data_IF_142438655838
#
_entry.id   IF_142438655838
#
_cell.length_a   1.000
_cell.length_b   1.000
_cell.length_c   1.000
_cell.angle_alpha   90.00
_cell.angle_beta   90.00
_cell.angle_gamma   90.00
#
_symmetry.space_group_name_H-M   'P 1'
#
loop_
_entity.id
_entity.type
_entity.pdbx_description
1 polymer ?
#
# COMPACT_ATOMS: atom_id res chain seq x y z
N UNK A 1 4.12 54.85 -74.92
CA UNK A 1 4.79 54.64 -73.50
C UNK A 1 5.04 53.78 -72.70
N UNK A 2 6.38 53.14 -73.12
CA UNK A 2 6.90 51.52 -72.53
C UNK A 2 7.22 51.81 -71.19
N UNK A 3 6.42 51.22 -70.26
CA UNK A 3 6.79 51.41 -69.00
C UNK A 3 7.59 50.21 -67.94
N UNK A 4 9.02 50.46 -68.28
CA UNK A 4 9.67 49.28 -67.94
C UNK A 4 9.85 48.61 -66.61
N UNK A 5 9.35 47.87 -66.59
CA UNK A 5 9.03 47.16 -64.60
C UNK A 5 10.46 46.62 -64.78
N UNK A 6 10.77 47.04 -63.14
CA UNK A 6 12.10 46.94 -62.57
C UNK A 6 11.48 45.60 -61.81
N UNK A 7 12.57 44.74 -61.69
CA UNK A 7 12.72 43.11 -60.59
C UNK A 7 13.44 43.57 -60.06
N UNK A 8 13.37 43.60 -58.84
CA UNK A 8 13.78 43.73 -57.87
C UNK A 8 14.34 42.61 -57.41
N UNK A 9 15.00 41.59 -58.04
CA UNK A 9 15.94 40.30 -56.87
C UNK A 9 16.67 40.06 -55.72
N UNK A 10 16.06 40.34 -54.43
CA UNK A 10 16.66 40.19 -53.51
C UNK A 10 17.75 38.61 -53.62
N UNK A 11 19.11 39.16 -53.69
CA UNK A 11 19.93 37.98 -53.42
C UNK A 11 19.68 37.35 -52.04
N UNK A 12 19.19 36.36 -52.23
CA UNK A 12 19.59 35.44 -50.89
C UNK A 12 21.04 35.00 -50.52
N UNK A 13 21.55 35.55 -49.56
CA UNK A 13 22.75 35.31 -49.07
C UNK A 13 22.55 33.27 -48.76
N UNK A 14 23.78 33.28 -49.78
CA UNK A 14 23.33 31.38 -49.20
C UNK A 14 24.44 30.79 -48.32
N UNK A 15 23.92 29.97 -47.73
CA UNK A 15 24.57 29.82 -46.31
C UNK A 15 26.33 28.78 -46.67
N UNK A 16 27.15 29.67 -46.24
CA UNK A 16 28.58 28.66 -46.43
C UNK A 16 28.85 27.52 -45.50
N UNK A 17 29.23 26.38 -46.21
CA UNK A 17 29.71 25.17 -45.70
C UNK A 17 30.06 25.04 -44.06
N UNK A 18 30.69 26.10 -44.25
CA UNK A 18 31.40 25.91 -42.48
C UNK A 18 30.33 26.51 -41.59
N UNK A 19 29.42 27.26 -41.58
CA UNK A 19 28.51 27.63 -41.12
C UNK A 19 27.30 26.47 -41.01
N UNK A 20 27.57 26.19 -41.69
CA UNK A 20 26.43 24.67 -41.54
C UNK A 20 27.30 23.38 -40.68
N UNK A 21 28.36 23.32 -40.54
CA UNK A 21 29.45 22.76 -40.23
C UNK A 21 29.89 23.52 -38.75
N UNK A 22 29.50 24.59 -38.21
CA UNK A 22 29.85 25.03 -36.71
C UNK A 22 28.44 24.47 -35.88
N UNK A 23 27.14 25.16 -37.01
CA UNK A 23 25.97 25.01 -36.51
C UNK A 23 25.47 23.70 -36.02
N UNK A 24 25.55 22.54 -36.62
CA UNK A 24 25.33 21.83 -36.29
C UNK A 24 26.50 20.60 -35.34
N UNK A 25 27.70 21.60 -35.18
CA UNK A 25 28.75 21.14 -34.13
C UNK A 25 28.28 21.66 -32.78
N UNK A 26 27.33 23.03 -32.82
CA UNK A 26 26.77 23.19 -31.55
C UNK A 26 25.62 22.70 -31.19
N UNK A 27 24.79 22.60 -32.13
CA UNK A 27 23.82 21.80 -31.83
C UNK A 27 23.22 20.01 -31.23
N UNK A 28 24.73 19.24 -31.81
CA UNK A 28 25.15 18.28 -31.18
C UNK A 28 25.62 18.06 -30.30
N UNK A 29 26.86 19.82 -29.82
CA UNK A 29 27.19 19.24 -28.40
C UNK A 29 25.80 20.10 -27.20
N UNK A 30 24.74 20.49 -27.73
CA UNK A 30 24.07 21.36 -26.90
C UNK A 30 23.23 19.97 -26.15
N UNK A 31 23.01 18.91 -27.55
CA UNK A 31 22.32 18.07 -27.41
C UNK A 31 22.74 17.00 -26.70
N UNK A 32 24.17 17.11 -26.99
CA UNK A 32 25.04 15.77 -25.90
C UNK A 32 25.00 16.18 -24.33
N UNK A 33 25.01 17.17 -24.09
CA UNK A 33 24.66 18.03 -22.93
C UNK A 33 23.43 18.26 -21.95
N UNK A 34 22.62 18.42 -23.17
CA UNK A 34 21.06 18.02 -22.72
C UNK A 34 20.20 16.89 -22.58
N UNK A 35 20.74 15.98 -22.88
CA UNK A 35 20.21 14.58 -22.83
C UNK A 35 20.15 13.47 -21.90
N UNK A 36 21.62 13.51 -20.70
CA UNK A 36 21.60 12.71 -19.59
C UNK A 36 20.33 13.56 -18.74
N UNK A 37 20.65 14.82 -18.94
CA UNK A 37 19.34 15.50 -17.63
C UNK A 37 18.17 15.40 -17.80
N UNK A 38 17.67 14.70 -18.59
CA UNK A 38 16.14 14.73 -19.31
C UNK A 38 15.66 13.19 -18.86
N UNK A 39 16.78 12.25 -18.59
CA UNK A 39 15.84 11.39 -17.96
C UNK A 39 15.76 11.40 -16.87
N UNK A 40 16.99 12.14 -15.75
CA UNK A 40 16.67 12.20 -14.18
C UNK A 40 15.25 13.12 -14.05
N UNK A 41 15.31 14.07 -14.87
CA UNK A 41 13.77 14.52 -14.51
C UNK A 41 12.42 14.57 -15.42
N UNK A 42 12.69 12.90 -16.33
CA UNK A 42 11.68 12.08 -16.06
C UNK A 42 11.36 11.13 -14.98
N UNK A 43 12.21 10.44 -14.41
CA UNK A 43 12.01 9.70 -13.45
C UNK A 43 11.72 10.56 -12.30
N UNK A 44 11.98 12.05 -11.99
CA UNK A 44 11.34 12.61 -10.92
C UNK A 44 10.06 13.02 -10.98
N UNK A 45 9.55 12.92 -12.41
CA UNK A 45 8.11 13.17 -12.58
C UNK A 45 6.88 12.37 -12.96
N UNK A 46 7.73 11.10 -13.06
CA UNK A 46 6.77 10.10 -12.75
C UNK A 46 7.05 9.80 -11.44
N UNK A 47 7.86 9.78 -10.41
CA UNK A 47 7.38 9.32 -9.20
C UNK A 47 6.51 10.37 -8.46
N UNK A 48 6.90 11.83 -8.79
CA UNK A 48 5.93 13.29 -8.28
C UNK A 48 4.29 12.63 -9.05
N UNK A 49 4.45 11.79 -10.00
CA UNK A 49 2.48 11.31 -10.41
C UNK A 49 2.34 10.27 -9.50
N UNK A 50 3.15 9.31 -9.03
CA UNK A 50 2.84 8.37 -8.32
C UNK A 50 2.19 8.59 -6.70
N UNK A 51 3.52 9.54 -6.23
CA UNK A 51 3.03 10.86 -5.29
C UNK A 51 1.99 11.01 -5.17
N UNK A 52 1.28 12.38 -6.13
CA UNK A 52 -0.11 12.83 -6.36
C UNK A 52 -1.31 11.82 -6.41
N UNK A 53 -0.80 10.44 -7.22
CA UNK A 53 -2.15 9.12 -7.49
C UNK A 53 -2.21 9.35 -5.71
N UNK A 54 -0.91 8.57 -4.99
CA UNK A 54 -1.37 8.17 -4.13
C UNK A 54 -2.03 9.29 -2.49
N UNK A 55 -2.03 10.23 -3.06
CA UNK A 55 -2.20 10.98 -2.19
C UNK A 55 -4.12 11.61 -2.43
N UNK A 56 -4.22 11.44 -3.52
CA UNK A 56 -5.66 11.70 -3.86
C UNK A 56 -6.08 10.55 -3.34
N UNK A 57 -5.96 9.68 -3.50
CA UNK A 57 -6.84 8.03 -3.00
C UNK A 57 -6.48 7.93 -1.29
N UNK A 58 -5.35 8.60 -0.50
CA UNK A 58 -5.07 8.77 0.84
C UNK A 58 -6.08 9.98 1.13
N UNK A 59 -6.74 10.92 0.23
CA UNK A 59 -7.52 12.02 0.88
C UNK A 59 -9.07 11.44 0.63
N UNK A 60 -9.32 10.63 -0.89
CA UNK A 60 -10.81 9.86 -0.53
C UNK A 60 -11.33 9.06 0.74
N UNK A 61 -9.63 7.97 1.05
CA UNK A 61 -9.82 7.40 2.11
C UNK A 61 -10.39 7.83 3.70
N UNK A 62 -9.63 9.54 3.68
CA UNK A 62 -9.98 10.07 4.98
C UNK A 62 -11.60 10.75 4.80
N UNK A 63 -11.84 10.95 3.57
CA UNK A 63 -13.23 12.03 3.45
C UNK A 63 -13.98 10.68 3.65
N UNK A 64 -13.70 9.53 3.31
CA UNK A 64 -15.07 8.75 3.39
C UNK A 64 -14.96 8.36 5.21
N UNK A 65 -13.93 8.08 6.02
CA UNK A 65 -13.79 8.39 7.36
C UNK A 65 -14.22 9.40 7.73
N UNK A 66 -14.58 10.48 7.98
CA UNK A 66 -15.14 11.86 8.44
C UNK A 66 -16.36 11.69 7.75
N UNK A 67 -16.80 11.34 6.70
CA UNK A 67 -18.45 10.83 6.51
C UNK A 67 -19.00 9.60 7.25
N UNK A 68 -18.26 8.66 7.35
CA UNK A 68 -18.82 7.72 8.02
C UNK A 68 -18.75 7.67 8.99
N UNK A 69 -17.73 8.13 9.85
CA UNK A 69 -17.23 7.96 11.50
C UNK A 69 -16.17 6.66 11.59
N UNK A 70 -15.27 6.35 10.42
CA UNK A 70 -14.94 4.79 10.93
C UNK A 70 -14.10 4.73 9.53
N UNK A 71 -12.71 4.06 9.40
CA UNK A 71 -12.14 3.96 8.01
C UNK A 71 -12.63 2.72 7.49
N UNK A 72 -13.13 2.23 6.33
CA UNK A 72 -13.68 1.65 5.16
C UNK A 72 -12.63 0.16 6.29
N UNK A 73 -13.58 -0.96 5.65
CA UNK A 73 -12.38 -2.26 5.75
C UNK A 73 -11.71 -2.54 4.93
N UNK A 74 -10.98 -3.24 5.18
CA UNK A 74 -9.41 -3.78 3.68
C UNK A 74 -10.20 -4.61 3.13
N UNK A 75 -11.36 -5.43 3.28
CA UNK A 75 -11.88 -6.28 2.77
C UNK A 75 -13.23 -6.78 3.24
N UNK A 76 -14.18 -7.27 2.56
CA UNK A 76 -15.44 -7.79 3.31
C UNK A 76 -15.67 -8.86 2.53
N UNK A 77 -15.88 -9.90 3.27
CA UNK A 77 -16.19 -11.59 2.83
C UNK A 77 -17.82 -11.90 3.88
N UNK A 78 -17.71 -12.99 3.32
CA UNK A 78 -19.46 -13.73 3.23
C UNK A 78 -19.13 -13.84 5.16
N UNK A 79 -20.19 -13.82 5.74
CA UNK A 79 -19.75 -14.30 6.90
C UNK A 79 -19.57 -16.00 7.66
N UNK A 80 -20.01 -16.64 6.55
CA UNK A 80 -20.13 -18.07 6.35
C UNK A 80 -19.47 -18.93 4.69
N UNK A 81 -17.79 -19.16 4.86
CA UNK A 81 -17.19 -19.43 3.48
C UNK A 81 -16.14 -18.43 3.33
N UNK A 82 -15.98 -18.52 1.99
CA UNK A 82 -14.69 -17.59 1.55
C UNK A 82 -15.06 -16.64 0.65
N UNK A 83 -16.32 -16.65 0.18
CA UNK A 83 -16.48 -15.49 -0.70
C UNK A 83 -16.00 -14.33 -0.59
N UNK A 84 -15.88 -13.67 -0.95
CA UNK A 84 -15.35 -12.27 -1.11
C UNK A 84 -16.16 -11.59 -1.70
N UNK A 85 -16.77 -9.88 -0.95
CA UNK A 85 -18.01 -9.17 -1.29
C UNK A 85 -17.03 -8.03 -2.27
N UNK A 86 -16.21 -6.98 -1.51
CA UNK A 86 -15.52 -5.64 -1.55
C UNK A 86 -14.59 -5.58 -0.71
N UNK A 87 -13.91 -4.12 -1.40
CA UNK A 87 -12.85 -3.79 0.11
C UNK A 87 -12.72 -2.22 -0.44
N UNK A 88 -11.86 -1.94 0.38
CA UNK A 88 -11.79 -0.15 0.56
C UNK A 88 -11.76 1.13 -0.67
N UNK A 89 -11.28 0.15 -1.76
CA UNK A 89 -11.48 0.89 -3.34
C UNK A 89 -12.74 0.76 -3.24
N UNK A 90 -13.38 -0.19 -3.76
CA UNK A 90 -15.19 0.35 -3.70
C UNK A 90 -15.84 1.04 -3.04
N UNK A 91 -15.43 1.07 -1.46
CA UNK A 91 -16.11 2.47 -0.83
C UNK A 91 -15.67 3.51 -0.93
N UNK A 92 -14.51 3.73 -1.71
CA UNK A 92 -13.86 5.09 -1.48
C UNK A 92 -14.01 5.94 -3.07
N UNK A 93 -14.96 4.70 -4.18
CA UNK A 93 -15.46 5.15 -5.19
C UNK A 93 -15.93 6.67 -5.63
N UNK A 94 -17.30 6.66 -4.66
CA UNK A 94 -17.59 8.05 -4.89
C UNK A 94 -16.66 9.39 -4.54
N UNK A 95 -15.73 9.23 -3.78
CA UNK A 95 -14.67 9.92 -3.61
C UNK A 95 -13.40 9.95 -4.36
N UNK A 96 -13.53 9.57 -5.70
CA UNK A 96 -12.78 8.86 -6.35
C UNK A 96 -13.18 10.26 -7.67
N UNK A 97 -14.53 10.76 -7.67
CA UNK A 97 -15.20 11.01 -9.08
C UNK A 97 -15.62 9.82 -9.45
N UNK A 98 -15.82 8.55 -8.94
CA UNK A 98 -16.43 7.15 -9.64
C UNK A 98 -17.76 6.38 -9.08
N UNK A 99 -18.41 7.26 -8.78
CA UNK A 99 -19.72 7.26 -8.46
C UNK A 99 -20.69 6.19 -9.18
N UNK A 100 -20.35 6.50 -10.80
CA UNK A 100 -20.94 5.44 -11.49
C UNK A 100 -20.70 4.19 -11.26
N UNK A 101 -19.38 3.80 -11.39
CA UNK A 101 -18.64 2.44 -11.10
C UNK A 101 -19.82 2.08 -10.23
N UNK A 102 -19.26 2.71 -8.87
CA UNK A 102 -19.82 2.13 -7.52
C UNK A 102 -21.56 1.86 -7.74
N UNK A 103 -22.68 3.09 -8.09
CA UNK A 103 -24.08 2.35 -8.98
C UNK A 103 -24.22 1.20 -9.23
N UNK A 104 -22.84 0.77 -10.39
CA UNK A 104 -22.96 -0.57 -11.36
C UNK A 104 -22.67 -1.48 -10.48
N UNK A 105 -21.87 -1.04 -9.73
CA UNK A 105 -21.58 -2.49 -8.40
C UNK A 105 -22.75 -3.10 -7.74
N UNK A 106 -22.92 -4.95 -7.81
CA UNK A 106 -23.82 -4.82 -6.89
C UNK A 106 -22.75 -5.26 -5.55
N UNK A 107 -23.27 -4.64 -4.58
CA UNK A 107 -23.02 -5.34 -3.15
C UNK A 107 -23.14 -6.35 -2.64
N UNK A 108 -24.89 -7.18 -3.31
CA UNK A 108 -25.22 -8.44 -2.91
C UNK A 108 -24.69 -9.87 -3.42
N UNK A 109 -23.45 -9.29 -4.63
CA UNK A 109 -23.10 -10.28 -5.38
C UNK A 109 -21.53 -10.33 -4.93
N UNK A 110 -21.01 -11.61 -5.20
CA UNK A 110 -19.15 -11.43 -4.44
C UNK A 110 -18.56 -10.92 -5.55
N UNK A 111 -17.55 -10.57 -5.21
CA UNK A 111 -16.60 -9.51 -6.40
C UNK A 111 -16.43 -10.26 -7.16
N UNK A 112 -16.20 -11.90 -7.77
CA UNK A 112 -15.89 -12.95 -8.48
C UNK A 112 -16.93 -12.91 -9.43
N UNK A 113 -18.69 -12.42 -9.35
CA UNK A 113 -19.58 -12.55 -9.71
C UNK A 113 -19.33 -11.48 -10.95
N UNK A 114 -19.73 -11.93 -12.65
CA UNK A 114 -19.46 -11.65 -13.38
C UNK A 114 -20.00 -10.21 -13.90
N UNK A 115 -20.93 -9.55 -12.93
CA UNK A 115 -21.47 -8.17 -12.78
C UNK A 115 -20.72 -7.51 -12.53
N UNK A 116 -19.79 -8.03 -11.24
CA UNK A 116 -19.04 -7.05 -10.42
C UNK A 116 -17.39 -7.40 -11.14
N UNK A 117 -17.05 -8.43 -11.69
CA UNK A 117 -16.29 -8.55 -12.69
C UNK A 117 -15.62 -7.70 -13.54
N UNK A 118 -17.00 -7.28 -14.36
CA UNK A 118 -16.75 -6.04 -15.20
C UNK A 118 -16.87 -4.56 -15.21
N UNK A 119 -17.31 -4.32 -13.68
CA UNK A 119 -16.81 -3.13 -12.88
C UNK A 119 -15.19 -2.98 -12.76
N UNK A 120 -14.84 -3.98 -12.02
CA UNK A 120 -13.80 -3.69 -11.52
C UNK A 120 -12.32 -4.04 -12.59
N UNK A 121 -13.01 -4.59 -13.69
CA UNK A 121 -11.67 -4.63 -14.59
C UNK A 121 -11.66 -3.17 -15.28
N UNK A 122 -12.47 -1.95 -14.95
CA UNK A 122 -12.11 -0.80 -15.34
C UNK A 122 -10.85 -0.27 -14.97
N UNK A 123 -10.40 0.49 -15.88
CA UNK A 123 -8.61 1.12 -15.52
C UNK A 123 -9.12 2.47 -14.89
N UNK A 124 -8.58 2.27 -13.71
CA UNK A 124 -9.56 3.65 -12.91
C UNK A 124 -7.69 4.33 -12.86
N UNK A 125 -6.64 5.70 -13.76
CA UNK A 125 -5.77 5.49 -13.38
C UNK A 125 -5.11 6.30 -12.17
N UNK A 126 -6.07 6.91 -11.50
CA UNK A 126 -5.15 7.34 -9.93
C UNK A 126 -5.08 6.42 -9.44
N UNK A 127 -5.61 4.90 -9.66
CA UNK A 127 -5.20 3.65 -8.42
C UNK A 127 -3.94 3.31 -8.86
N UNK A 128 -3.68 3.52 -10.11
CA UNK A 128 -2.09 2.85 -10.55
C UNK A 128 -1.03 3.98 -10.80
N UNK A 129 0.04 3.56 -10.17
CA UNK A 129 1.83 3.90 -10.24
C UNK A 129 2.34 4.15 -11.78
N UNK A 130 2.16 5.48 -12.44
CA UNK A 130 2.68 5.30 -14.11
C UNK A 130 4.47 4.33 -13.71
N UNK A 131 5.29 4.49 -12.38
CA UNK A 131 6.51 3.33 -12.47
C UNK A 131 5.97 1.62 -12.52
N UNK A 132 4.88 1.62 -11.84
CA UNK A 132 4.57 -0.12 -12.08
C UNK A 132 3.80 -0.32 -13.68
N UNK A 133 5.13 -1.09 -13.50
CA UNK A 133 4.89 -2.31 -14.86
C UNK A 133 4.66 -3.83 -14.57
N UNK A 134 4.01 -3.82 -14.02
CA UNK A 134 2.88 -5.14 -13.74
C UNK A 134 1.29 -4.85 -14.13
N UNK A 135 1.09 -3.45 -14.89
CA UNK A 135 0.09 -3.24 -15.11
C UNK A 135 -0.46 -3.82 -16.63
N UNK A 136 -1.61 -4.49 -16.58
CA UNK A 136 -2.33 -5.29 -17.53
C UNK A 136 -3.39 -4.61 -18.32
N UNK A 137 -3.58 -4.17 -19.45
CA UNK A 137 -4.53 -3.01 -19.79
C UNK A 137 -5.99 -3.80 -19.91
N UNK A 138 -7.06 -2.70 -18.88
CA UNK A 138 -8.59 -3.45 -18.97
C UNK A 138 -8.62 -4.63 -18.16
N UNK A 139 -7.43 -4.59 -17.33
CA UNK A 139 -7.73 -5.78 -15.94
C UNK A 139 -7.93 -5.32 -14.67
N UNK A 140 -8.16 -3.95 -14.54
CA UNK A 140 -8.11 -3.22 -13.21
C UNK A 140 -6.79 -3.39 -12.54
N UNK A 141 -6.01 -2.56 -12.64
CA UNK A 141 -4.90 -2.99 -12.05
C UNK A 141 -4.91 -1.55 -11.04
N UNK A 142 -4.24 -2.01 -9.35
CA UNK A 142 -3.57 -1.36 -8.35
C UNK A 142 -2.11 -1.44 -7.97
N UNK A 143 -1.90 0.10 -7.77
CA UNK A 143 -0.54 -0.48 -6.76
C UNK A 143 -0.38 0.28 -5.56
N UNK A 144 -1.36 0.51 -4.97
CA UNK A 144 -1.38 0.71 -3.44
C UNK A 144 -2.49 -0.24 -2.42
N UNK A 145 -1.85 -0.14 -1.58
CA UNK A 145 -2.56 -1.06 -0.53
C UNK A 145 -2.26 -0.43 1.17
N UNK A 146 -3.54 -0.77 2.19
CA UNK A 146 -3.80 -0.16 3.01
C UNK A 146 -3.18 -1.01 4.12
N UNK A 147 -2.55 -0.20 5.96
CA UNK A 147 -2.14 -0.74 6.74
C UNK A 147 -2.91 -1.56 7.36
N UNK A 148 -2.52 -2.88 7.63
CA UNK A 148 -2.47 -3.86 8.32
C UNK A 148 -2.14 -4.40 9.23
N UNK A 149 -0.80 -3.66 9.63
CA UNK A 149 -0.71 -3.65 11.21
C UNK A 149 0.52 -5.20 10.86
N UNK A 150 0.54 -5.34 11.97
CA UNK A 150 1.53 -6.78 12.40
C UNK A 150 1.03 -8.09 11.30
N UNK A 151 1.94 -8.74 10.75
CA UNK A 151 1.12 -9.70 10.17
C UNK A 151 0.98 -10.49 10.80
N UNK A 152 -0.37 -10.93 11.79
CA UNK A 152 -1.68 -12.12 11.73
C UNK A 152 -2.76 -12.18 11.69
N UNK A 153 -3.14 -12.85 11.05
CA UNK A 153 -5.05 -12.78 11.27
C UNK A 153 -5.03 -14.71 11.82
N UNK A 154 -6.10 -14.71 12.78
CA UNK A 154 -6.11 -16.09 13.57
C UNK A 154 -7.54 -16.27 12.83
N UNK A 155 -8.20 -17.64 12.40
CA UNK A 155 -9.37 -18.54 12.26
C UNK A 155 -10.22 -17.83 13.40
N UNK A 156 -11.10 -17.51 13.30
CA UNK A 156 -12.12 -18.54 14.28
C UNK A 156 -13.92 -17.66 12.84
N UNK A 157 -13.97 -19.23 12.49
CA UNK A 157 -15.52 -19.21 11.89
C UNK A 157 -15.66 -18.08 10.34
N UNK A 158 -14.63 -17.98 9.94
CA UNK A 158 -14.58 -17.09 8.83
C UNK A 158 -14.81 -16.12 8.21
N UNK A 159 -13.82 -14.87 7.56
CA UNK A 159 -13.39 -15.88 6.29
C UNK A 159 -12.18 -15.20 5.85
N UNK A 160 -11.58 -16.60 5.61
CA UNK A 160 -9.87 -16.63 5.43
C UNK A 160 -8.94 -15.85 7.18
N UNK A 161 -8.36 -16.83 7.72
CA UNK A 161 -7.09 -17.02 7.94
C UNK A 161 -6.36 -16.43 6.83
N UNK A 162 -5.21 -15.64 7.31
CA UNK A 162 -4.39 -15.00 6.35
C UNK A 162 -3.19 -14.68 7.10
N UNK A 163 -2.09 -15.78 6.58
CA UNK A 163 -0.58 -15.47 7.40
C UNK A 163 -0.40 -14.57 6.32
N UNK A 164 1.18 -13.83 6.60
CA UNK A 164 1.66 -13.01 5.63
C UNK A 164 2.49 -14.24 4.63
N UNK A 165 3.17 -15.17 5.58
CA UNK A 165 3.90 -16.24 5.29
C UNK A 165 3.27 -17.56 4.31
N UNK A 166 3.87 -17.84 3.17
CA UNK A 166 3.74 -18.35 2.06
C UNK A 166 4.49 -19.90 2.93
N UNK A 167 5.27 -20.08 3.88
CA UNK A 167 5.53 -21.15 4.81
C UNK A 167 4.98 -21.45 6.41
N UNK A 168 4.73 -22.73 6.66
CA UNK A 168 3.94 -23.20 7.26
C UNK A 168 4.70 -22.91 9.27
N UNK A 169 5.18 -22.19 9.50
CA UNK A 169 5.76 -22.09 10.95
C UNK A 169 4.93 -21.04 11.52
N UNK A 170 4.56 -22.18 12.56
CA UNK A 170 3.43 -21.71 13.27
C UNK A 170 4.37 -20.75 14.89
N UNK A 171 3.69 -19.78 14.97
CA UNK A 171 4.16 -18.71 15.67
C UNK A 171 3.00 -18.97 16.88
N UNK A 172 4.02 -19.09 18.13
CA UNK A 172 3.94 -18.77 19.17
C UNK A 172 3.19 -17.82 20.29
N UNK A 173 2.76 -18.02 21.09
CA UNK A 173 1.94 -16.48 21.45
C UNK A 173 2.78 -15.41 21.85
N UNK A 174 1.75 -14.24 21.06
CA UNK A 174 2.32 -12.94 20.93
C UNK A 174 2.56 -12.29 22.39
N UNK A 175 4.13 -11.65 22.97
CA UNK A 175 3.84 -10.61 23.91
C UNK A 175 4.28 -9.48 23.29
N UNK A 176 3.70 -8.92 22.53
CA UNK A 176 4.18 -7.99 21.66
C UNK A 176 5.02 -6.54 22.33
N UNK A 177 4.69 -6.52 23.54
CA UNK A 177 4.78 -5.32 24.87
C UNK A 177 5.56 -6.17 25.83
N UNK A 178 5.82 -6.86 25.50
CA UNK A 178 7.23 -7.60 27.23
C UNK A 178 6.67 -7.65 28.71
N UNK A 179 5.10 -7.22 28.66
CA UNK A 179 4.67 -7.33 30.12
C UNK A 179 4.13 -8.91 30.37
N UNK A 180 4.92 -9.95 30.09
CA UNK A 180 4.61 -11.12 30.41
C UNK A 180 3.19 -11.99 30.13
N UNK A 181 2.29 -10.83 29.10
CA UNK A 181 1.44 -11.31 29.17
C UNK A 181 1.17 -12.05 27.59
N UNK A 182 1.05 -13.45 27.26
CA UNK A 182 1.10 -13.63 25.86
C UNK A 182 -0.22 -13.27 25.27
N UNK A 183 -0.30 -13.27 23.86
CA UNK A 183 -1.71 -13.63 23.11
C UNK A 183 -1.76 -15.10 22.80
N UNK A 184 -2.71 -15.78 23.28
CA UNK A 184 -3.04 -17.31 23.95
C UNK A 184 -2.57 -17.77 22.40
N UNK A 185 -2.39 -18.64 21.87
CA UNK A 185 -2.87 -19.97 20.80
C UNK A 185 -3.94 -20.27 21.40
N UNK A 186 -4.95 -19.84 20.24
CA UNK A 186 -6.21 -21.12 20.52
C UNK A 186 -5.81 -22.59 19.58
N UNK A 187 -6.14 -23.23 20.21
CA UNK A 187 -5.31 -24.50 19.29
C UNK A 187 -6.68 -25.63 19.07
N UNK A 188 -8.43 -25.25 19.83
CA UNK A 188 -9.18 -25.58 19.75
C UNK A 188 -10.05 -25.28 19.45
N UNK A 189 -11.19 -26.17 18.76
CA UNK A 189 -12.37 -25.90 17.89
C UNK A 189 -13.58 -25.48 19.08
N UNK A 190 -13.45 -24.46 19.56
CA UNK A 190 -14.54 -24.26 20.80
C UNK A 190 -15.27 -23.14 20.11
N UNK A 191 -16.70 -23.78 19.32
CA UNK A 191 -17.75 -22.94 18.75
C UNK A 191 -18.68 -21.93 19.69
N UNK A 192 -17.52 -20.75 20.50
CA UNK A 192 -18.23 -19.48 20.96
C UNK A 192 -18.30 -18.95 21.19
N UNK A 193 -17.13 -17.79 20.26
CA UNK A 193 -16.48 -16.86 20.39
C UNK A 193 -16.79 -15.87 19.70
N UNK A 194 -18.03 -15.17 19.83
CA UNK A 194 -18.12 -13.85 18.68
C UNK A 194 -17.18 -12.83 19.02
N UNK A 195 -16.57 -12.55 18.43
CA UNK A 195 -15.91 -11.43 17.74
C UNK A 195 -15.93 -9.79 18.72
N UNK A 196 -16.52 -10.21 19.76
CA UNK A 196 -16.66 -8.83 20.66
C UNK A 196 -16.13 -9.40 21.90
N UNK A 197 -15.36 -7.82 21.61
CA UNK A 197 -14.04 -7.73 23.24
C UNK A 197 -14.29 -7.47 24.93
N UNK A 198 -15.75 -8.14 24.86
CA UNK A 198 -16.19 -7.30 25.75
C UNK A 198 -16.64 -8.26 27.02
N UNK A 199 -15.30 -9.43 27.61
CA UNK A 199 -15.48 -10.62 28.26
C UNK A 199 -14.25 -11.47 28.56
N UNK A 200 -12.92 -10.28 28.06
CA UNK A 200 -11.81 -11.53 28.94
C UNK A 200 -10.85 -10.78 28.65
N UNK A 201 -9.94 -10.47 29.67
CA UNK A 201 -8.69 -9.75 29.79
C UNK A 201 -7.44 -10.11 29.09
N UNK A 202 -6.84 -9.20 27.91
CA UNK A 202 -5.69 -9.81 27.36
C UNK A 202 -5.71 -11.00 26.23
N UNK A 203 -6.30 -10.65 25.43
CA UNK A 203 -7.10 -11.92 24.08
C UNK A 203 -6.16 -11.01 22.55
N UNK A 204 -5.79 -11.77 21.71
CA UNK A 204 -4.93 -11.17 20.61
C UNK A 204 -5.26 -10.72 19.90
N UNK A 205 -7.07 -10.35 19.97
CA UNK A 205 -7.75 -9.74 19.36
C UNK A 205 -7.59 -8.04 19.51
N UNK A 206 -7.16 -8.08 20.92
CA UNK A 206 -7.24 -6.21 21.41
C UNK A 206 -5.54 -5.67 21.19
N UNK A 207 -4.69 -7.17 20.78
CA UNK A 207 -3.25 -6.58 20.08
C UNK A 207 -3.21 -6.41 18.61
N UNK A 208 -4.10 -7.04 17.66
CA UNK A 208 -4.48 -6.61 16.26
C UNK A 208 -4.90 -5.16 16.74
N UNK A 209 -6.58 -5.26 16.91
CA UNK A 209 -6.83 -4.16 17.44
C UNK A 209 -5.82 -2.99 17.44
N UNK A 210 -5.12 -3.16 18.50
CA UNK A 210 -3.85 -1.66 18.30
C UNK A 210 -3.18 -1.57 17.37
N UNK A 211 -2.62 -2.93 16.52
CA UNK A 211 -1.38 -2.71 15.87
C UNK A 211 -2.09 -2.75 14.39
N UNK A 212 -3.62 -3.02 14.38
CA UNK A 212 -3.72 -2.85 12.60
C UNK A 212 -4.64 -1.96 12.45
N UNK A 213 -4.51 -0.95 11.13
CA UNK A 213 -5.23 0.13 10.94
C UNK A 213 -6.70 -0.01 10.74
N UNK A 214 -6.45 -0.85 9.40
CA UNK A 214 -7.43 -1.61 8.04
C UNK A 214 -7.45 -2.89 8.84
N UNK A 215 -9.26 -3.64 8.90
CA UNK A 215 -9.41 -4.60 9.20
C UNK A 215 -10.25 -5.49 8.20
N UNK A 216 -10.19 -6.70 7.84
CA UNK A 216 -11.46 -7.67 7.33
C UNK A 216 -12.46 -7.50 8.02
N UNK A 217 -13.62 -7.30 7.12
CA UNK A 217 -15.19 -7.90 7.72
C UNK A 217 -15.78 -8.34 7.44
N UNK A 218 -17.09 -9.07 7.95
CA UNK A 218 -18.01 -9.94 7.04
C UNK A 218 -19.12 -9.44 6.68
N UNK A 219 -19.49 -9.85 5.61
CA UNK A 219 -20.53 -9.17 4.92
C UNK A 219 -22.31 -10.71 4.56
N UNK A 220 -23.41 -9.61 4.79
CA UNK A 220 -23.14 -8.38 4.63
C UNK A 220 -23.32 -7.52 6.39
N UNK A 221 -23.17 -5.97 6.41
CA UNK A 221 -22.51 -5.70 7.22
C UNK A 221 -23.19 -5.86 8.65
N UNK A 222 -22.79 -6.10 9.85
CA UNK A 222 -23.60 -6.28 11.31
C UNK A 222 -23.47 -7.83 11.58
N UNK A 223 -23.06 -8.50 10.45
CA UNK A 223 -22.91 -10.10 10.90
C UNK A 223 -21.35 -10.96 10.95
N UNK A 224 -21.06 -10.71 12.44
CA UNK A 224 -19.86 -11.09 12.82
C UNK A 224 -18.96 -9.67 13.25
N UNK A 225 -17.25 -9.78 13.23
CA UNK A 225 -16.97 -8.51 13.99
C UNK A 225 -16.76 -8.03 13.05
N UNK A 226 -16.99 -6.75 14.25
CA UNK A 226 -17.01 -5.34 13.72
C UNK A 226 -15.70 -4.64 14.47
N UNK A 227 -14.31 -4.62 13.55
CA UNK A 227 -13.50 -4.33 13.56
C UNK A 227 -12.92 -3.10 12.91
N UNK A 228 -13.25 -1.79 13.41
CA UNK A 228 -12.75 -0.94 13.14
C UNK A 228 -12.19 0.42 13.37
N UNK A 229 -11.54 1.34 12.76
CA UNK A 229 -10.56 2.53 13.86
C UNK A 229 -11.41 3.62 13.02
N UNK A 230 -11.54 4.53 14.00
CA UNK A 230 -11.55 5.96 13.71
C UNK A 230 -10.51 6.73 13.51
N UNK A 231 -10.35 7.79 13.20
CA UNK A 231 -9.40 8.56 12.89
C UNK A 231 -8.90 9.21 14.54
N UNK A 232 -10.37 9.23 15.13
CA UNK A 232 -10.01 9.91 16.53
C UNK A 232 -9.41 8.73 17.44
N UNK A 233 -8.82 7.19 16.92
CA UNK A 233 -8.32 6.42 17.65
C UNK A 233 -6.89 6.02 17.85
N UNK A 234 -6.48 6.84 16.52
CA UNK A 234 -4.96 6.96 16.44
C UNK A 234 -4.52 7.72 17.53
N UNK A 235 -3.63 6.72 18.20
CA UNK A 235 -3.19 7.72 19.91
C UNK A 235 -1.94 8.32 19.33
N UNK A 236 -0.92 7.43 18.67
CA UNK A 236 0.19 8.09 17.91
C UNK A 236 0.30 9.27 16.96
N UNK A 237 -0.45 9.94 16.73
CA UNK A 237 -0.82 11.44 16.11
C UNK A 237 -0.66 10.68 14.42
N UNK A 238 -1.68 11.35 14.30
CA UNK A 238 -2.13 10.71 12.28
C UNK A 238 -0.50 11.27 11.82
N UNK A 239 0.45 12.11 11.86
CA UNK A 239 1.25 12.20 11.34
C UNK A 239 2.60 11.22 11.13
N UNK A 240 2.18 10.19 12.37
CA UNK A 240 3.50 9.40 12.74
C UNK A 240 2.68 8.17 12.43
N UNK A 241 1.38 7.92 12.20
CA UNK A 241 0.54 6.99 11.27
C UNK A 241 0.64 6.55 9.86
N UNK A 242 0.94 5.42 9.61
CA UNK A 242 0.60 5.09 7.98
C UNK A 242 -0.65 4.43 7.36
N UNK A 243 -0.99 5.32 7.02
CA UNK A 243 -2.21 5.15 6.03
C UNK A 243 -2.30 3.85 5.26
N UNK A 244 -1.68 3.87 3.67
CA UNK A 244 -1.00 3.22 3.15
C UNK A 244 -0.13 3.28 2.55
N UNK A 245 0.03 2.53 1.53
CA UNK A 245 1.72 2.54 1.03
C UNK A 245 1.38 2.36 -0.41
N UNK A 246 2.69 2.20 -1.82
CA UNK A 246 2.95 2.09 -2.62
C UNK A 246 3.14 0.45 -2.53
N UNK A 247 2.48 -0.45 -3.38
CA UNK A 247 2.81 -2.03 -3.82
C UNK A 247 2.22 -2.47 -5.36
N UNK A 248 3.81 -1.92 -5.68
CA UNK A 248 3.45 -2.41 -7.50
C UNK A 248 3.56 -3.56 -7.76
N UNK A 249 3.33 -4.86 -7.03
CA UNK A 249 2.89 -5.92 -6.16
C UNK A 249 1.65 -6.46 -6.27
N UNK A 250 0.37 -5.39 -6.18
CA UNK A 250 -0.97 -5.61 -5.61
C UNK A 250 -1.65 -5.80 -6.73
N UNK A 251 -1.72 -5.52 -7.70
CA UNK A 251 -2.15 -4.84 -9.41
C UNK A 251 -2.78 -6.49 -9.79
N UNK A 252 -3.19 -6.95 -10.87
CA UNK A 252 -3.66 -7.62 -11.72
C UNK A 252 -3.21 -8.95 -11.83
N UNK A 253 -3.97 -10.10 -10.90
CA UNK A 253 -3.73 -11.80 -11.28
C UNK A 253 -3.75 -12.17 -12.51
N UNK A 254 -3.29 -12.66 -13.26
CA UNK A 254 -3.55 -12.99 -14.44
C UNK A 254 -4.08 -14.72 -14.11
N UNK A 255 -3.55 -15.42 -12.98
CA UNK A 255 -3.78 -16.85 -12.85
C UNK A 255 -5.01 -16.74 -12.10
N UNK A 256 -5.61 -15.97 -11.00
CA UNK A 256 -6.26 -15.79 -9.98
C UNK A 256 -7.70 -14.91 -10.72
N UNK A 257 -7.18 -14.45 -11.38
CA UNK A 257 -8.04 -12.98 -11.77
C UNK A 257 -8.62 -11.90 -10.97
N UNK A 258 -7.56 -11.80 -9.88
CA UNK A 258 -7.83 -10.67 -8.90
C UNK A 258 -7.52 -9.46 -9.49
N UNK A 259 -8.20 -7.91 -9.24
CA UNK A 259 -7.79 -6.76 -9.19
C UNK A 259 -8.13 -5.73 -8.27
N UNK A 260 -8.46 -4.67 -8.66
CA UNK A 260 -8.52 -3.59 -7.93
C UNK A 260 -9.67 -3.66 -6.93
N UNK A 261 -10.76 -4.77 -7.33
CA UNK A 261 -12.28 -4.93 -6.46
C UNK A 261 -11.73 -6.12 -5.76
N UNK A 262 -10.77 -6.61 -5.47
CA UNK A 262 -10.32 -7.96 -4.79
C UNK A 262 -10.48 -7.56 -3.90
N UNK A 263 -10.90 -8.35 -2.64
CA UNK A 263 -10.97 -8.21 -1.10
C UNK A 263 -9.56 -8.75 -0.33
N UNK A 264 -8.64 -9.90 -1.26
CA UNK A 264 -7.42 -10.37 -0.38
C UNK A 264 -6.71 -9.95 0.01
N UNK A 265 -6.65 -9.86 1.00
CA UNK A 265 -5.23 -9.15 1.99
C UNK A 265 -3.78 -9.04 1.47
N UNK A 266 -3.73 -10.28 0.39
CA UNK A 266 -2.52 -10.35 -0.45
C UNK A 266 -2.22 -8.72 -1.26
N UNK A 267 -3.14 -8.26 -1.39
CA UNK A 267 -3.36 -7.08 -2.23
C UNK A 267 -3.72 -5.95 -2.19
N UNK A 268 -4.74 -6.28 -0.63
CA UNK A 268 -5.59 -4.72 -0.62
C UNK A 268 -4.89 -4.54 0.89
N UNK A 269 -4.20 -5.25 1.48
CA UNK A 269 -3.31 -4.43 2.52
C UNK A 269 -1.63 -4.78 2.56
N UNK A 270 -1.18 -4.09 3.57
CA UNK A 270 0.47 -4.60 3.82
C UNK A 270 0.72 -5.07 5.08
N UNK A 271 1.65 -5.51 5.33
CA UNK A 271 1.81 -5.81 7.24
C UNK A 271 3.30 -5.94 7.20
N UNK A 272 3.57 -5.89 8.58
CA UNK A 272 4.68 -5.91 8.97
C UNK A 272 5.40 -7.07 9.14
N UNK A 273 6.40 -7.85 9.03
CA UNK A 273 7.19 -8.80 8.93
C UNK A 273 6.95 -9.20 10.68
N UNK A 274 6.41 -10.59 10.50
CA UNK A 274 5.93 -12.12 11.60
C UNK A 274 7.40 -12.13 12.52
N UNK A 275 8.44 -12.12 11.60
CA UNK A 275 10.17 -12.72 11.98
C UNK A 275 10.66 -11.36 12.79
N UNK A 276 10.16 -10.62 13.48
CA UNK A 276 10.16 -10.15 14.77
C UNK A 276 10.16 -10.59 15.61
N UNK A 277 9.44 -11.69 16.15
CA UNK A 277 9.84 -12.60 17.05
C UNK A 277 10.70 -14.00 16.37
N UNK A 278 11.77 -14.44 17.04
CA UNK A 278 13.02 -15.31 16.81
C UNK A 278 12.25 -16.34 17.03
N UNK A 279 12.28 -17.76 15.73
CA UNK A 279 11.77 -18.67 15.91
C UNK A 279 10.64 -19.04 16.01
N UNK A 280 9.58 -18.19 15.63
CA UNK A 280 8.04 -17.52 16.04
C UNK A 280 7.79 -17.79 17.41
N UNK A 281 8.54 -17.51 18.47
CA UNK A 281 8.40 -17.34 19.38
C UNK A 281 8.09 -15.33 19.84
N UNK A 282 7.00 -15.41 20.42
CA UNK A 282 7.39 -13.92 20.57
C UNK A 282 6.88 -13.62 22.11
N UNK A 283 8.01 -13.76 23.28
CA UNK A 283 8.23 -13.78 24.35
C UNK A 283 9.31 -12.69 24.92
N UNK A 284 9.16 -11.63 25.73
CA UNK A 284 9.16 -10.43 26.30
C UNK A 284 10.82 -10.09 25.58
N UNK A 285 11.79 -11.31 25.85
CA UNK A 285 13.21 -11.29 25.65
C UNK A 285 13.53 -11.86 23.64
N UNK A 286 12.42 -12.61 23.02
CA UNK A 286 12.68 -12.60 21.97
C UNK A 286 11.36 -11.87 20.79
N UNK A 287 11.17 -10.62 21.06
CA UNK A 287 10.95 -9.55 19.79
C UNK A 287 11.70 -8.92 20.02
N UNK A 288 12.22 -9.20 18.75
CA UNK A 288 12.83 -7.58 17.88
C UNK A 288 12.81 -7.13 17.08
N UNK A 289 11.78 -5.53 17.58
CA UNK A 289 11.11 -4.67 16.30
C UNK A 289 12.15 -4.10 15.65
N UNK A 290 13.43 -4.34 15.67
CA UNK A 290 14.78 -3.89 14.68
C UNK A 290 14.54 -4.97 13.29
N UNK A 291 14.09 -5.85 13.33
CA UNK A 291 13.71 -6.93 12.58
C UNK A 291 13.04 -6.83 11.29
N UNK A 292 11.89 -5.81 11.56
CA UNK A 292 10.92 -5.35 10.58
C UNK A 292 10.91 -5.09 9.54
N UNK A 293 12.56 -4.68 9.01
CA UNK A 293 12.98 -4.16 7.74
C UNK A 293 14.57 -4.87 7.55
N UNK A 294 15.00 -5.94 8.54
CA UNK A 294 16.01 -6.47 8.46
C UNK A 294 16.30 -7.36 7.36
N UNK A 295 17.36 -6.71 6.18
CA UNK A 295 17.24 -7.05 4.72
C UNK A 295 18.89 -8.76 4.84
N UNK A 296 19.28 -8.47 5.79
CA UNK A 296 20.56 -9.43 6.05
C UNK A 296 20.03 -10.57 7.11
N UNK A 297 18.48 -10.71 7.69
CA UNK A 297 18.38 -11.47 8.34
C UNK A 297 17.19 -12.75 7.51
N UNK A 298 17.85 -14.24 7.09
CA UNK A 298 17.35 -15.01 6.55
C UNK A 298 16.00 -15.17 6.35
N UNK A 299 14.91 -15.12 6.80
CA UNK A 299 13.58 -15.20 7.07
C UNK A 299 12.90 -13.68 6.78
N UNK A 300 13.54 -12.61 7.74
CA UNK A 300 12.56 -11.27 7.24
C UNK A 300 13.13 -10.57 6.15
N UNK A 301 14.30 -11.03 5.58
CA UNK A 301 14.73 -10.12 3.93
C UNK A 301 13.48 -10.22 3.03
N UNK A 302 12.81 -11.16 2.95
CA UNK A 302 12.15 -11.73 1.96
C UNK A 302 10.57 -10.82 2.35
N UNK A 303 10.50 -10.14 3.11
CA UNK A 303 8.89 -9.41 3.96
C UNK A 303 9.42 -8.17 3.82
N UNK A 304 11.00 -7.19 3.65
CA UNK A 304 11.46 -6.34 4.19
C UNK A 304 10.70 -5.52 2.66
N UNK A 305 10.75 -4.05 2.99
CA UNK A 305 10.47 -2.72 2.12
C UNK A 305 11.33 -3.00 0.54
N UNK A 306 10.35 -3.05 -0.36
CA UNK A 306 11.41 -3.46 -1.78
C UNK A 306 11.54 -4.77 -1.96
N UNK A 307 12.02 -5.45 -0.81
CA UNK A 307 12.17 -6.88 -1.15
C UNK A 307 11.20 -8.05 -2.18
N UNK A 308 10.05 -7.22 -2.31
CA UNK A 308 9.43 -8.40 -3.45
C UNK A 308 9.36 -7.51 -4.78
N UNK A 309 9.82 -7.04 -5.07
CA UNK A 309 9.88 -6.29 -6.73
C UNK A 309 9.87 -7.83 -7.39
N UNK A 310 10.57 -8.68 -7.41
CA UNK A 310 10.64 -9.79 -8.43
C UNK A 310 9.47 -10.71 -8.16
N UNK A 311 8.43 -10.77 -7.07
CA UNK A 311 7.54 -12.12 -6.77
C UNK A 311 6.15 -11.88 -7.83
N UNK A 312 5.47 -12.65 -7.38
CA UNK A 312 4.28 -12.81 -8.49
C UNK A 312 3.52 -11.71 -7.81
N UNK A 313 2.89 -10.92 -9.08
CA UNK A 313 1.15 -10.46 -8.69
C UNK A 313 0.75 -10.76 -7.22
N UNK A 314 0.54 -10.28 -6.44
CA UNK A 314 -0.08 -10.13 -5.09
C UNK A 314 -0.16 -11.55 -4.19
N UNK A 315 1.49 -12.21 -4.28
CA UNK A 315 1.61 -13.09 -3.29
C UNK A 315 2.90 -12.52 -3.23
N UNK A 316 2.63 -11.01 -2.11
CA UNK A 316 3.72 -10.31 -1.55
C UNK A 316 3.18 -8.90 -1.09
N UNK A 317 2.54 -9.00 0.04
CA UNK A 317 1.64 -7.88 0.97
C UNK A 317 2.73 -6.81 1.14
N UNK A 318 3.95 -6.70 0.60
CA UNK A 318 5.04 -5.98 1.33
C UNK A 318 5.23 -4.55 0.53
N UNK A 319 5.76 -3.56 1.22
CA UNK A 319 5.31 -2.58 0.36
C UNK A 319 6.70 -2.31 -0.83
N UNK A 320 6.74 -2.08 -1.81
CA UNK A 320 7.34 -2.02 -2.66
C UNK A 320 6.88 -0.94 -3.62
N UNK A 321 7.92 -0.88 -4.38
CA UNK A 321 7.97 1.17 -5.53
C UNK A 321 9.07 0.30 -6.78
N UNK A 322 8.56 1.30 -7.91
CA UNK A 322 9.53 1.45 -8.93
C UNK A 322 10.47 2.36 -8.79
N UNK A 323 10.49 2.65 -7.55
CA UNK A 323 11.61 3.74 -7.09
C UNK A 323 12.80 3.13 -6.43
N UNK A 324 13.98 3.51 -7.07
CA UNK A 324 15.18 2.74 -6.22
C UNK A 324 15.18 3.26 -4.81
N UNK A 325 15.30 2.07 -4.09
CA UNK A 325 16.07 2.72 -2.42
C UNK A 325 14.63 3.47 -1.57
N UNK A 326 13.79 3.52 -2.08
CA UNK A 326 12.37 3.90 -1.31
C UNK A 326 11.26 3.55 -1.73
N UNK A 327 9.93 3.58 -1.02
CA UNK A 327 8.41 3.33 -1.27
C UNK A 327 8.05 4.83 -0.88
N UNK A 328 6.77 5.04 -1.70
CA UNK A 328 5.58 6.26 -1.28
C UNK A 328 4.77 6.02 -0.24
N UNK A 329 4.68 6.09 0.42
CA UNK A 329 3.88 6.44 1.95
C UNK A 329 2.94 7.27 2.15
N UNK A 330 1.88 7.23 2.34
CA UNK A 330 0.68 7.99 2.66
C UNK A 330 0.64 8.17 4.06
N UNK A 331 0.36 9.03 5.20
CA UNK A 331 -0.54 8.69 6.87
C UNK A 331 -1.51 9.62 6.40
N UNK A 332 -1.88 9.05 8.00
CA UNK A 332 -3.42 9.32 8.41
C UNK A 332 -3.52 10.66 8.19
N UNK A 333 -2.87 12.11 8.33
CA UNK A 333 -3.08 13.18 7.88
C UNK A 333 -3.04 13.95 6.37
N UNK A 334 -3.03 12.40 5.72
CA UNK A 334 -3.00 12.48 4.40
C UNK A 334 -1.89 13.40 3.71
N UNK A 335 -0.52 13.54 4.83
CA UNK A 335 0.91 13.72 4.19
C UNK A 335 1.54 12.28 3.41
N UNK A 336 1.69 12.89 2.07
CA UNK A 336 2.74 11.65 1.29
C UNK A 336 4.30 11.97 0.95
N UNK A 337 4.63 11.38 1.71
CA UNK A 337 6.28 11.10 2.15
C UNK A 337 7.23 9.99 0.90
N UNK A 338 8.36 10.15 1.03
CA UNK A 338 8.74 8.40 1.04
C UNK A 338 9.37 7.88 1.95
N UNK A 339 9.73 6.79 2.51
CA UNK A 339 10.20 5.91 3.30
C UNK A 339 11.66 5.36 2.38
N UNK A 340 12.76 5.13 3.27
CA UNK A 340 13.71 4.96 2.68
C UNK A 340 14.09 2.97 3.06
N UNK A 341 14.07 2.17 1.90
CA UNK A 341 14.22 0.79 2.35
C UNK A 341 14.93 0.56 3.45
N UNK A 342 15.81 1.30 3.59
CA UNK A 342 17.29 0.75 4.83
C UNK A 342 16.70 1.52 5.78
N UNK A 343 15.52 2.20 6.24
CA UNK A 343 14.80 2.38 7.65
C UNK A 343 14.81 1.80 8.81
N UNK A 344 15.24 2.01 9.94
CA UNK A 344 15.49 0.75 10.95
C UNK A 344 13.94 -0.01 11.49
N UNK A 345 13.84 -1.17 11.51
CA UNK A 345 13.39 -2.11 11.51
C UNK A 345 11.77 -1.19 12.70
N UNK A 346 12.43 -0.95 14.02
CA UNK A 346 11.60 -0.45 15.07
C UNK A 346 10.96 0.89 14.72
N UNK A 347 11.60 1.62 14.11
CA UNK A 347 10.56 2.64 13.34
C UNK A 347 9.54 2.60 12.19
N UNK A 348 10.44 1.53 11.11
CA UNK A 348 9.16 1.28 10.36
C UNK A 348 7.77 0.42 11.31
N UNK A 349 8.25 -0.25 12.12
CA UNK A 349 6.84 -1.27 12.60
C UNK A 349 6.03 -0.26 13.70
N UNK A 350 6.46 0.95 14.44
CA UNK A 350 5.94 1.69 15.07
C UNK A 350 5.17 2.43 14.07
N UNK A 351 5.83 3.05 13.08
CA UNK A 351 4.93 4.06 11.69
C UNK A 351 3.64 3.14 11.58
N UNK A 352 3.23 2.04 11.55
CA UNK A 352 2.69 1.35 10.84
C UNK A 352 1.32 1.05 11.35
N UNK A 353 1.66 1.21 13.06
CA UNK A 353 0.49 0.97 14.36
C UNK A 353 0.13 2.20 14.47
N UNK A 354 -1.36 2.47 15.05
CA UNK A 354 -1.79 3.32 15.62
C UNK A 354 -1.56 3.62 16.93
N UNK A 355 -0.96 2.78 17.56
CA UNK A 355 -0.79 2.15 18.92
C UNK A 355 0.44 2.00 19.54
N UNK A 356 1.65 2.57 18.53
CA UNK A 356 2.64 1.87 18.35
C UNK A 356 3.95 2.32 19.81
N UNK A 357 3.30 3.95 20.03
CA UNK A 357 4.26 4.45 21.40
C UNK A 357 3.51 4.77 22.68
N UNK A 358 2.38 4.11 22.82
CA UNK A 358 1.74 3.54 23.85
C UNK A 358 2.33 2.64 24.48
N UNK A 359 3.30 1.71 24.43
CA UNK A 359 3.54 0.20 25.12
C UNK A 359 4.68 0.50 26.32
N UNK A 360 4.93 -0.49 26.97
CA UNK A 360 5.45 0.03 28.38
C UNK A 360 7.33 -0.05 28.01
N UNK A 361 7.51 -0.63 26.88
CA UNK A 361 9.02 -0.02 26.34
C UNK A 361 8.44 1.17 25.36
N UNK A 362 8.72 2.29 25.81
CA UNK A 362 8.91 3.23 25.05
C UNK A 362 9.81 3.07 23.97
N UNK A 363 9.30 2.89 22.97
CA UNK A 363 10.24 3.03 21.77
C UNK A 363 10.91 4.23 21.92
N UNK A 364 12.49 3.99 21.82
CA UNK A 364 13.36 5.06 22.71
C UNK A 364 13.49 6.36 21.65
N UNK A 365 13.14 7.65 21.77
CA UNK A 365 12.61 8.57 20.45
C UNK A 365 13.61 8.67 19.76
N UNK A 366 13.53 7.67 18.99
CA UNK A 366 14.46 8.00 17.50
C UNK A 366 13.80 9.40 16.42
N UNK A 367 14.59 10.40 16.94
CA UNK A 367 13.80 11.84 16.48
C UNK A 367 14.50 11.67 14.71
N UNK A 368 13.28 11.91 13.77
CA UNK A 368 13.06 12.32 12.69
C UNK A 368 14.09 13.01 12.40
N UNK A 369 15.49 13.16 12.31
CA UNK A 369 16.17 14.62 11.89
C UNK A 369 15.82 14.79 10.11
N UNK A 370 15.69 16.05 9.39
CA UNK A 370 15.62 15.86 8.42
C UNK A 370 16.82 15.67 7.55
N UNK A 371 18.20 14.94 8.05
CA UNK A 371 19.42 14.43 7.45
C UNK A 371 19.21 13.48 6.77
N UNK A 372 18.12 13.03 6.16
CA UNK A 372 17.85 12.26 5.28
C UNK A 372 17.85 12.03 3.99
N UNK A 373 18.39 13.72 3.48
CA UNK A 373 17.82 14.43 1.89
C UNK A 373 18.83 13.91 0.91
#
# INVERSE_FOLDING_TARGET
>A
MRRSVRIIVEERAAFTMIELLVTLGIVSLLLSLALPSMFSARASARRLACQNNLRQVALALLSHADQHNRLPAAGHFAAQGSDQYHNWVIAILPYLDQTALYIEYDLAQPAAAESNLKVTSTSIPILVCPDDVSVVDGQGNLSYVVSGGLAWTIPVDCPASLHADTSAVMIAPLDLNGDGEVCPVVLESSTSHSGNPKSAPLTDLACLEQTSLFFVENWPAGTGTGRHHRLSDIQDGASQTMLMTENVRAGYDPKEKFNWGSSEPSRSMFFVSSTVCEAGICEPESVELGRANDAEHPLARRECLNSSLHQAEGTAPWPSSGHPGVVNVAWCDGRVTVLSDRVDGGVYFASVTPQGLSKPHPLAESVITDAAF
#
